data_IF_642423757296
#
_entry.id   IF_642423757296
#
_cell.length_a   1.000
_cell.length_b   1.000
_cell.length_c   1.000
_cell.angle_alpha   90.00
_cell.angle_beta   90.00
_cell.angle_gamma   90.00
#
_symmetry.space_group_name_H-M   'P 1'
#
loop_
_entity.id
_entity.type
_entity.pdbx_description
1 polymer ?
#
# COMPACT_ATOMS: atom_id res chain seq x y z
N UNK A 1 -10.94 3.56 -62.87
CA UNK A 1 -10.06 2.57 -62.53
C UNK A 1 -10.15 2.20 -60.90
N UNK A 2 -10.45 0.79 -60.60
CA UNK A 2 -10.50 0.09 -59.11
C UNK A 2 -8.89 -0.85 -59.32
N UNK A 3 -8.29 -1.23 -59.18
CA UNK A 3 -7.26 -2.18 -58.92
C UNK A 3 -7.79 -2.80 -57.80
N UNK A 4 -8.15 -4.10 -58.01
CA UNK A 4 -8.15 -5.25 -57.49
C UNK A 4 -6.68 -5.40 -56.94
N UNK A 5 -6.31 -5.61 -55.66
CA UNK A 5 -5.40 -6.80 -54.82
C UNK A 5 -5.26 -7.76 -53.65
N UNK A 6 -6.29 -8.78 -54.06
CA UNK A 6 -6.14 -10.02 -53.42
C UNK A 6 -4.94 -10.64 -53.22
N UNK A 7 -4.23 -10.72 -51.89
CA UNK A 7 -3.38 -12.18 -52.01
C UNK A 7 -3.31 -11.86 -50.24
N UNK A 8 -3.93 -12.89 -49.90
CA UNK A 8 -3.33 -14.10 -49.37
C UNK A 8 -2.86 -14.48 -48.00
N UNK A 9 -3.90 -15.19 -47.23
CA UNK A 9 -3.69 -15.61 -45.41
C UNK A 9 -2.51 -16.39 -45.47
N UNK A 10 -1.35 -16.33 -44.87
CA UNK A 10 -0.73 -17.59 -43.89
C UNK A 10 -1.37 -18.38 -42.90
N UNK A 11 -0.37 -19.65 -43.58
CA UNK A 11 -1.88 -21.00 -42.90
C UNK A 11 -0.30 -20.55 -41.55
N UNK A 12 -1.76 -21.02 -40.16
CA UNK A 12 -1.28 -21.47 -38.91
C UNK A 12 -0.31 -23.08 -38.63
N UNK A 13 0.59 -23.37 -38.34
CA UNK A 13 0.97 -24.64 -38.35
C UNK A 13 0.34 -25.01 -37.11
N UNK A 14 -0.49 -26.13 -36.77
CA UNK A 14 -0.92 -26.86 -35.85
C UNK A 14 -0.72 -27.56 -35.26
N UNK A 15 0.21 -27.46 -34.00
CA UNK A 15 1.07 -28.14 -33.38
C UNK A 15 -0.07 -28.16 -31.96
N UNK A 16 -0.92 -29.51 -31.85
CA UNK A 16 -1.43 -30.08 -30.55
C UNK A 16 -0.11 -30.85 -30.35
N UNK A 17 -0.45 -30.69 -28.90
CA UNK A 17 0.37 -30.89 -27.83
C UNK A 17 -0.04 -32.00 -27.00
N UNK A 18 -0.43 -32.98 -26.27
CA UNK A 18 -1.20 -34.03 -25.44
C UNK A 18 -0.76 -33.71 -24.00
N UNK A 19 -1.51 -33.33 -23.52
CA UNK A 19 -1.81 -33.11 -22.00
C UNK A 19 -2.03 -34.52 -20.95
N UNK A 20 -1.02 -35.07 -20.97
CA UNK A 20 -1.07 -36.54 -19.95
C UNK A 20 -0.97 -35.73 -18.37
N UNK A 21 -2.48 -36.67 -17.79
CA UNK A 21 -2.29 -36.12 -16.77
C UNK A 21 -1.65 -37.06 -15.27
N UNK A 22 -1.25 -36.31 -14.46
CA UNK A 22 -0.38 -36.84 -12.91
C UNK A 22 -1.09 -38.05 -12.63
N UNK A 23 -0.21 -39.06 -12.61
CA UNK A 23 -0.40 -40.75 -12.08
C UNK A 23 -0.64 -40.19 -10.12
N UNK A 24 -1.65 -41.19 -9.74
CA UNK A 24 -2.19 -41.83 -8.19
C UNK A 24 -1.12 -42.40 -7.96
N UNK A 25 -0.58 -42.06 -6.51
CA UNK A 25 0.28 -42.49 -5.88
C UNK A 25 -0.68 -44.04 -5.10
N UNK A 26 0.15 -44.52 -4.91
CA UNK A 26 -0.19 -45.85 -4.10
C UNK A 26 -0.92 -46.25 -2.42
N UNK A 27 -1.93 -46.54 -2.22
CA UNK A 27 -2.27 -46.77 -0.73
C UNK A 27 -1.34 -47.78 0.17
N UNK A 28 -0.70 -46.98 1.13
CA UNK A 28 -0.50 -48.15 1.70
C UNK A 28 -1.05 -48.65 2.87
N UNK A 29 -1.31 -50.17 3.23
CA UNK A 29 -2.17 -50.48 3.81
C UNK A 29 -1.26 -51.25 5.26
N UNK A 30 -1.11 -50.49 6.89
CA UNK A 30 -0.72 -51.18 7.40
C UNK A 30 -1.02 -52.22 8.21
N UNK A 31 -0.82 -53.37 8.43
CA UNK A 31 -1.32 -54.40 9.19
C UNK A 31 -1.23 -54.29 10.39
N UNK A 32 -2.47 -54.32 11.24
CA UNK A 32 -2.68 -54.44 13.00
C UNK A 32 -1.73 -55.45 13.50
N UNK A 33 -0.79 -55.81 14.47
CA UNK A 33 -0.03 -56.68 14.92
C UNK A 33 -0.70 -56.21 16.53
N UNK A 34 -1.48 -56.60 16.95
CA UNK A 34 -1.44 -56.80 19.01
C UNK A 34 -0.61 -57.85 19.31
N UNK A 35 0.31 -56.46 20.03
CA UNK A 35 0.98 -57.81 21.33
C UNK A 35 1.08 -57.24 22.39
N UNK A 36 0.92 -57.91 23.51
CA UNK A 36 0.12 -57.69 24.94
C UNK A 36 1.54 -57.48 25.96
N UNK A 37 2.22 -56.30 25.65
CA UNK A 37 3.26 -55.97 26.44
C UNK A 37 3.40 -54.64 26.94
N UNK A 38 1.86 -54.11 26.48
CA UNK A 38 1.89 -52.11 26.82
C UNK A 38 1.10 -51.95 28.20
N UNK A 39 1.08 -53.50 28.89
CA UNK A 39 -0.05 -53.38 29.92
C UNK A 39 0.53 -53.22 31.64
N UNK A 40 2.05 -52.71 31.73
CA UNK A 40 2.79 -52.40 32.79
C UNK A 40 2.96 -51.09 32.86
N UNK A 41 3.01 -50.13 32.13
CA UNK A 41 3.73 -48.95 32.54
C UNK A 41 2.75 -47.84 32.66
N UNK A 42 1.27 -48.50 32.73
CA UNK A 42 0.48 -47.48 32.89
C UNK A 42 -0.25 -47.10 34.35
N UNK A 43 0.97 -47.82 35.30
CA UNK A 43 0.19 -47.71 36.83
C UNK A 43 0.96 -46.87 37.44
N UNK A 44 2.17 -46.48 37.08
CA UNK A 44 3.21 -45.71 37.45
C UNK A 44 3.02 -43.45 37.05
N UNK A 45 2.33 -43.29 35.88
CA UNK A 45 1.79 -42.13 35.28
C UNK A 45 0.70 -41.22 36.78
N UNK A 46 0.14 -42.27 37.30
CA UNK A 46 -1.16 -41.54 37.46
C UNK A 46 -0.91 -41.08 39.50
N UNK A 47 -0.05 -40.86 39.73
CA UNK A 47 0.01 -40.73 40.94
C UNK A 47 0.98 -38.56 40.99
N UNK A 48 1.21 -38.25 40.12
CA UNK A 48 2.12 -36.97 39.74
C UNK A 48 0.39 -36.32 39.06
N UNK A 49 -0.82 -36.59 38.43
CA UNK A 49 -1.63 -35.74 37.90
C UNK A 49 -2.74 -35.55 38.64
N UNK A 50 -2.51 -35.89 40.43
CA UNK A 50 -3.45 -35.46 41.20
C UNK A 50 -2.76 -34.08 41.70
N UNK A 51 -1.65 -33.16 41.15
CA UNK A 51 -1.92 -31.69 41.52
C UNK A 51 -2.07 -30.59 40.33
N UNK A 52 -2.97 -30.89 39.34
CA UNK A 52 -3.76 -30.58 38.39
C UNK A 52 -4.55 -29.57 39.32
N UNK A 53 -4.33 -28.08 39.99
CA UNK A 53 -5.12 -27.12 40.26
C UNK A 53 -6.50 -27.53 39.42
N UNK A 54 -7.67 -27.66 40.03
CA UNK A 54 -9.08 -27.44 39.65
C UNK A 54 -9.35 -26.34 39.01
N UNK A 55 -9.08 -26.18 37.78
CA UNK A 55 -9.20 -24.82 37.11
C UNK A 55 -10.73 -24.98 36.95
N UNK A 56 -11.24 -23.78 37.66
CA UNK A 56 -12.52 -23.16 38.14
C UNK A 56 -13.21 -23.27 36.06
N UNK A 57 -14.40 -23.77 36.51
CA UNK A 57 -14.93 -24.10 34.94
C UNK A 57 -14.93 -22.33 34.01
N UNK A 58 -14.88 -21.30 35.02
CA UNK A 58 -14.69 -19.65 34.75
C UNK A 58 -13.61 -20.06 34.00
N UNK A 59 -12.14 -19.98 34.73
CA UNK A 59 -11.09 -20.41 34.21
C UNK A 59 -10.78 -21.25 32.75
N UNK A 60 -11.12 -22.31 32.63
CA UNK A 60 -11.49 -22.83 31.40
C UNK A 60 -11.91 -22.25 30.34
N UNK A 61 -13.37 -21.49 30.69
CA UNK A 61 -14.08 -20.91 29.68
C UNK A 61 -13.22 -19.08 29.28
N UNK A 62 -12.53 -18.78 30.42
CA UNK A 62 -11.70 -17.80 29.78
C UNK A 62 -10.93 -18.26 28.93
N UNK A 63 -9.89 -19.57 29.10
CA UNK A 63 -8.37 -19.86 28.34
C UNK A 63 -8.88 -20.30 26.82
N UNK A 64 -10.07 -20.69 26.62
CA UNK A 64 -10.90 -20.99 25.54
C UNK A 64 -10.91 -19.42 24.99
N UNK A 65 -11.94 -19.05 25.38
CA UNK A 65 -12.10 -17.45 24.82
C UNK A 65 -11.01 -16.36 24.56
N UNK A 66 -10.04 -16.70 25.25
CA UNK A 66 -8.24 -15.73 24.85
C UNK A 66 -8.11 -16.97 23.43
N UNK A 67 -7.78 -18.17 24.04
CA UNK A 67 -7.50 -19.01 22.46
C UNK A 67 -8.30 -18.85 21.38
N UNK A 68 -9.56 -18.69 21.38
CA UNK A 68 -10.39 -18.33 20.48
C UNK A 68 -10.39 -17.08 19.71
N UNK A 69 -9.73 -16.33 20.73
CA UNK A 69 -9.26 -14.45 20.06
C UNK A 69 -7.94 -14.59 19.65
N UNK A 70 -6.85 -15.22 19.99
CA UNK A 70 -5.84 -15.61 19.61
C UNK A 70 -5.63 -16.31 18.26
N UNK A 71 -6.61 -17.38 18.03
CA UNK A 71 -6.28 -17.65 16.77
C UNK A 71 -7.18 -17.22 15.68
N UNK A 72 -8.41 -16.06 16.34
CA UNK A 72 -8.99 -15.20 15.15
C UNK A 72 -8.01 -13.85 14.81
N UNK A 73 -7.28 -13.53 15.78
CA UNK A 73 -6.37 -12.91 15.14
C UNK A 73 -5.08 -13.72 14.63
N UNK A 74 -4.70 -14.57 14.81
CA UNK A 74 -3.56 -14.97 13.76
C UNK A 74 -4.08 -15.42 12.65
N UNK A 75 -5.80 -15.63 12.46
CA UNK A 75 -6.19 -16.22 11.08
C UNK A 75 -6.27 -14.61 10.06
N UNK A 76 -6.69 -13.65 11.34
CA UNK A 76 -6.95 -12.23 10.42
C UNK A 76 -5.67 -11.65 10.48
N UNK A 77 -3.92 -11.92 10.91
CA UNK A 77 -3.25 -11.39 10.36
C UNK A 77 -2.27 -12.67 9.19
N UNK A 78 -2.75 -13.70 9.32
CA UNK A 78 -2.52 -14.78 7.92
C UNK A 78 -3.02 -14.35 7.00
N UNK A 79 -4.19 -13.22 6.85
CA UNK A 79 -5.06 -12.89 5.89
C UNK A 79 -4.82 -11.41 5.46
N UNK A 80 -3.71 -10.82 6.59
CA UNK A 80 -3.70 -9.61 5.94
C UNK A 80 -2.16 -9.48 5.02
N UNK A 81 -3.01 -9.20 4.09
CA UNK A 81 -1.83 -8.97 2.85
C UNK A 81 -0.83 -7.76 2.81
N UNK A 82 -0.02 -7.27 3.92
CA UNK A 82 0.71 -6.19 4.11
C UNK A 82 1.69 -6.24 5.61
N UNK A 83 2.63 -5.42 5.37
CA UNK A 83 3.78 -5.26 6.38
C UNK A 83 3.35 -4.16 7.17
N UNK A 84 3.34 -4.79 8.49
CA UNK A 84 3.39 -3.51 9.55
C UNK A 84 4.57 -2.96 9.79
N UNK A 85 4.79 -1.89 9.71
CA UNK A 85 6.22 -1.31 10.32
C UNK A 85 6.26 0.48 10.77
N UNK A 86 6.63 0.41 12.13
CA UNK A 86 6.68 2.04 12.68
C UNK A 86 4.81 2.32 12.74
N UNK A 87 3.79 1.39 12.66
CA UNK A 87 2.63 1.66 13.27
C UNK A 87 1.72 2.00 11.78
N UNK A 88 1.90 2.20 10.78
CA UNK A 88 2.17 1.89 9.44
C UNK A 88 1.68 0.75 8.65
N UNK A 89 0.36 0.25 8.37
CA UNK A 89 0.28 -0.61 7.28
C UNK A 89 0.80 -0.42 5.86
N UNK A 90 1.55 -0.98 5.23
CA UNK A 90 2.15 -1.24 3.88
C UNK A 90 1.48 -1.96 2.83
N UNK A 91 0.76 -1.84 2.25
CA UNK A 91 0.29 -2.91 1.09
C UNK A 91 0.23 -2.59 0.10
N UNK A 92 0.30 -3.77 -1.61
CA UNK A 92 1.24 -3.60 -2.55
C UNK A 92 1.57 -4.35 -3.72
N UNK A 93 1.91 -4.11 -4.55
CA UNK A 93 2.56 -4.90 -5.42
C UNK A 93 3.25 -4.20 -5.83
N UNK A 94 4.83 -4.66 -6.14
CA UNK A 94 5.83 -4.13 -7.13
C UNK A 94 6.14 -5.07 -8.01
N UNK A 95 6.19 -4.82 -8.99
CA UNK A 95 7.35 -6.17 -10.30
C UNK A 95 7.60 -4.82 -10.99
N UNK A 96 8.93 -5.11 -11.21
CA UNK A 96 9.61 -4.31 -12.80
C UNK A 96 9.22 -4.56 -13.64
N UNK A 97 8.31 -3.17 -14.46
CA UNK A 97 7.90 -3.94 -15.75
C UNK A 97 6.42 -3.84 -16.14
N UNK A 98 6.01 -4.37 -14.40
CA UNK A 98 4.66 -5.10 -14.63
C UNK A 98 3.48 -4.32 -13.71
N UNK A 99 3.45 -4.10 -12.80
CA UNK A 99 3.00 -3.05 -12.15
C UNK A 99 3.50 -2.32 -10.89
N UNK A 100 3.41 -1.01 -10.42
CA UNK A 100 3.68 -0.74 -8.91
C UNK A 100 2.50 -0.02 -8.14
N UNK A 101 1.93 -0.51 -7.29
CA UNK A 101 1.17 0.22 -6.51
C UNK A 101 1.20 -0.15 -4.84
N UNK A 102 1.84 0.73 -4.27
CA UNK A 102 1.49 1.23 -2.83
C UNK A 102 0.64 1.57 -1.84
N UNK A 103 -0.25 0.88 -0.89
CA UNK A 103 -1.31 1.59 0.09
C UNK A 103 -0.94 1.54 1.43
N UNK A 104 -1.06 3.11 1.78
CA UNK A 104 -0.58 3.14 3.10
C UNK A 104 -2.20 3.93 3.30
N UNK A 105 -3.45 2.22 4.45
CA UNK A 105 -4.83 3.13 4.70
C UNK A 105 -4.66 3.88 5.33
N UNK A 106 -3.56 4.21 6.79
CA UNK A 106 -4.03 4.84 7.40
C UNK A 106 -3.41 6.81 7.34
N UNK A 107 -2.69 6.55 5.95
CA UNK A 107 -2.63 7.75 5.25
C UNK A 107 -4.05 8.09 4.46
N UNK A 108 -4.95 7.37 4.09
CA UNK A 108 -5.98 7.59 3.00
C UNK A 108 -5.12 7.60 1.59
N UNK A 109 -3.68 6.80 1.34
CA UNK A 109 -2.67 7.12 0.11
C UNK A 109 -2.75 6.38 -0.70
N UNK A 110 -2.63 6.31 -1.89
CA UNK A 110 -1.62 5.19 -2.76
C UNK A 110 -0.87 5.49 -3.23
N UNK A 111 0.31 5.21 -3.65
CA UNK A 111 1.81 5.73 -4.39
C UNK A 111 1.88 4.66 -5.54
N UNK A 112 1.72 5.01 -7.08
CA UNK A 112 1.33 4.51 -8.23
C UNK A 112 0.14 3.43 -8.02
N UNK A 113 -0.26 3.76 -9.52
CA UNK A 113 -1.04 2.61 -10.01
C UNK A 113 -1.23 2.02 -11.35
N UNK A 114 0.03 0.64 -11.15
CA UNK A 114 0.00 0.19 -12.61
C UNK A 114 -0.66 -0.63 -12.87
N UNK A 115 -1.47 -1.35 -12.45
CA UNK A 115 -3.08 -2.29 -13.03
C UNK A 115 -4.22 -2.06 -11.92
N UNK A 116 -4.22 -1.16 -10.90
CA UNK A 116 -5.34 -0.82 -10.41
C UNK A 116 -5.88 -1.82 -9.20
N UNK A 117 -4.77 -2.14 -7.95
CA UNK A 117 -5.22 -3.32 -7.12
C UNK A 117 -6.57 -3.37 -6.10
N UNK A 118 -7.39 -3.59 -6.21
CA UNK A 118 -8.86 -3.47 -5.28
C UNK A 118 -8.67 -2.34 -4.13
N UNK A 119 -7.42 -2.67 -3.55
CA UNK A 119 -7.09 -1.49 -2.07
C UNK A 119 -7.06 -0.24 -2.13
N UNK A 120 -6.23 -0.30 -3.64
CA UNK A 120 -5.90 1.29 -4.17
C UNK A 120 -7.39 1.98 -4.14
N UNK A 121 -8.70 1.74 -4.63
CA UNK A 121 -9.50 2.10 -4.95
C UNK A 121 -10.13 2.88 -3.98
N UNK A 122 -9.98 2.34 -2.59
CA UNK A 122 -10.92 2.92 -1.69
C UNK A 122 -9.53 4.38 -0.99
N UNK A 123 -8.46 4.61 -1.40
CA UNK A 123 -7.51 5.55 -1.31
C UNK A 123 -8.11 6.94 -2.22
N UNK A 124 -8.54 8.20 -1.35
CA UNK A 124 -8.71 9.22 -1.79
C UNK A 124 -7.56 9.64 -2.43
N UNK A 125 -6.16 9.87 -2.10
CA UNK A 125 -4.67 10.27 -2.26
C UNK A 125 -4.11 9.35 -3.17
N UNK A 126 -3.96 9.77 -4.30
CA UNK A 126 -3.05 9.05 -5.21
C UNK A 126 -2.09 9.87 -5.92
N UNK A 127 -0.64 9.08 -5.44
CA UNK A 127 0.55 10.05 -5.80
C UNK A 127 1.21 9.33 -6.56
N UNK A 128 1.44 9.87 -8.52
CA UNK A 128 2.01 9.02 -9.35
C UNK A 128 3.37 9.43 -9.21
N UNK A 129 4.45 8.80 -9.30
CA UNK A 129 5.89 9.23 -9.81
C UNK A 129 6.49 9.65 -11.02
N UNK A 130 5.74 8.66 -11.69
CA UNK A 130 6.52 9.09 -13.38
C UNK A 130 5.38 8.53 -14.24
N UNK A 131 5.60 8.48 -15.34
CA UNK A 131 4.51 8.25 -16.55
C UNK A 131 4.65 6.62 -17.61
N UNK A 132 5.49 5.89 -16.88
CA UNK A 132 5.69 4.57 -17.19
C UNK A 132 4.01 3.55 -16.64
N UNK A 133 4.42 3.29 -17.79
CA UNK A 133 3.12 2.09 -17.81
C UNK A 133 2.54 1.23 -16.71
N UNK A 134 3.45 0.67 -15.98
CA UNK A 134 3.38 -0.05 -15.21
C UNK A 134 3.16 0.81 -14.07
N UNK A 135 3.53 2.17 -13.90
CA UNK A 135 3.06 2.74 -12.78
C UNK A 135 1.74 3.42 -13.10
N UNK A 136 1.78 4.11 -14.00
CA UNK A 136 0.05 5.25 -14.22
C UNK A 136 -0.78 4.21 -14.79
N UNK A 137 -0.59 3.34 -15.70
CA UNK A 137 -1.53 2.51 -16.60
C UNK A 137 -3.16 2.30 -16.00
N UNK A 138 -3.06 2.03 -14.91
CA UNK A 138 -4.70 1.88 -14.31
C UNK A 138 -5.54 2.68 -13.42
N UNK A 139 -4.76 4.39 -13.77
CA UNK A 139 -5.34 5.38 -13.49
C UNK A 139 -7.14 5.47 -14.11
N UNK A 140 -6.89 5.28 -15.32
CA UNK A 140 -8.55 5.35 -16.00
C UNK A 140 -8.91 4.31 -15.59
N UNK A 141 -8.83 2.67 -15.07
CA UNK A 141 -9.32 1.83 -14.43
C UNK A 141 -10.00 1.70 -12.84
N UNK A 142 -8.56 2.60 -12.22
CA UNK A 142 -9.10 3.46 -10.70
C UNK A 142 -10.22 4.06 -11.02
N UNK A 143 -10.06 5.84 -11.71
CA UNK A 143 -11.47 6.25 -11.61
C UNK A 143 -12.83 6.11 -11.82
N UNK A 144 -13.05 4.71 -13.10
CA UNK A 144 -14.05 4.26 -13.06
C UNK A 144 -14.57 3.43 -12.04
N UNK A 145 -13.58 2.89 -11.22
CA UNK A 145 -14.46 1.99 -10.06
C UNK A 145 -14.99 2.82 -9.46
N UNK A 146 -13.94 3.57 -9.40
CA UNK A 146 -14.44 4.88 -7.98
C UNK A 146 -16.07 4.87 -8.10
N UNK A 147 -16.31 5.85 -9.38
CA UNK A 147 -17.07 5.98 -10.39
C UNK A 147 -18.53 4.88 -9.80
N UNK A 148 -18.01 3.96 -10.31
CA UNK A 148 -19.02 2.53 -9.79
C UNK A 148 -19.55 2.25 -8.49
N UNK A 149 -18.64 2.62 -7.70
CA UNK A 149 -18.90 2.25 -6.28
C UNK A 149 -19.42 3.86 -5.68
N UNK A 150 -19.79 4.90 -6.27
CA UNK A 150 -20.43 5.85 -6.05
C UNK A 150 -19.15 6.96 -4.82
N UNK A 151 -17.95 6.23 -4.86
CA UNK A 151 -17.12 6.86 -3.75
C UNK A 151 -16.56 8.24 -4.32
N UNK A 152 -15.82 9.23 -3.46
CA UNK A 152 -15.66 10.68 -3.88
C UNK A 152 -14.77 10.42 -5.11
N UNK A 153 -14.74 11.95 -5.65
CA UNK A 153 -13.90 11.91 -6.65
C UNK A 153 -12.65 11.94 -5.90
N UNK A 154 -11.29 11.37 -6.14
CA UNK A 154 -10.43 11.25 -5.62
C UNK A 154 -8.95 12.92 -5.95
N UNK A 155 -7.97 12.79 -5.30
CA UNK A 155 -7.09 13.69 -5.64
C UNK A 155 -6.07 12.81 -6.43
N UNK A 156 -5.72 13.10 -7.32
CA UNK A 156 -4.93 12.90 -8.04
C UNK A 156 -3.36 13.90 -8.33
N UNK A 157 -1.64 13.50 -7.97
CA UNK A 157 -1.19 14.09 -7.70
C UNK A 157 -0.11 13.65 -9.10
N UNK A 158 0.23 14.60 -9.40
CA UNK A 158 1.70 13.95 -11.00
C UNK A 158 2.68 15.29 -11.22
N UNK A 159 3.25 15.36 -11.25
CA UNK A 159 4.72 15.67 -12.02
C UNK A 159 3.68 16.72 -13.07
N UNK A 160 4.47 17.82 -12.88
CA UNK A 160 3.79 19.29 -13.64
C UNK A 160 4.11 18.79 -14.88
N UNK A 161 5.28 18.48 -15.30
CA UNK A 161 5.44 17.86 -16.92
C UNK A 161 4.21 17.08 -17.89
N UNK A 162 3.94 16.35 -16.92
CA UNK A 162 2.47 15.48 -17.17
C UNK A 162 1.13 15.54 -17.67
N UNK A 163 1.11 16.52 -16.83
CA UNK A 163 -0.61 16.84 -16.42
C UNK A 163 -1.36 16.61 -17.48
N UNK A 164 -0.88 17.41 -18.07
CA UNK A 164 -1.63 17.70 -19.58
C UNK A 164 -1.63 16.48 -20.56
N UNK A 165 -0.91 15.29 -20.37
CA UNK A 165 -1.01 14.16 -21.31
C UNK A 165 -1.98 13.14 -20.33
N UNK A 166 -2.04 13.82 -19.01
CA UNK A 166 -3.26 12.82 -18.58
C UNK A 166 -4.50 13.14 -18.40
N UNK A 167 -4.65 14.86 -18.74
CA UNK A 167 -6.00 14.95 -18.53
C UNK A 167 -6.57 14.61 -20.15
N UNK A 168 -5.83 14.63 -21.42
CA UNK A 168 -5.90 14.06 -22.63
C UNK A 168 -6.57 12.63 -22.65
N UNK A 169 -5.50 11.28 -21.88
CA UNK A 169 -5.60 10.51 -21.22
C UNK A 169 -6.82 10.22 -20.99
N UNK A 170 -7.31 10.74 -19.75
CA UNK A 170 -8.71 10.52 -19.16
C UNK A 170 -9.77 11.23 -20.27
N UNK A 171 -10.02 11.97 -21.22
CA UNK A 171 -10.34 12.45 -22.28
C UNK A 171 -10.91 11.22 -23.00
N UNK A 172 -9.49 10.58 -23.36
CA UNK A 172 -10.01 10.20 -24.38
C UNK A 172 -10.57 8.58 -23.88
N UNK A 173 -10.58 8.23 -22.39
CA UNK A 173 -11.20 6.77 -22.23
C UNK A 173 -12.82 7.46 -21.84
N UNK A 174 -12.89 8.59 -21.17
CA UNK A 174 -14.58 9.56 -21.59
C UNK A 174 -14.96 9.42 -22.65
N UNK A 175 -14.48 9.86 -23.81
CA UNK A 175 -15.10 9.42 -25.29
C UNK A 175 -15.14 7.96 -25.55
N UNK A 176 -14.22 7.00 -25.47
CA UNK A 176 -14.82 5.87 -25.63
C UNK A 176 -15.78 5.18 -24.74
N UNK A 177 -15.71 5.36 -23.48
CA UNK A 177 -16.39 4.68 -22.84
C UNK A 177 -17.61 5.95 -22.66
N UNK A 178 -17.66 6.07 -22.73
CA UNK A 178 -18.86 7.54 -21.86
C UNK A 178 -19.69 7.43 -20.93
N UNK A 179 -18.54 6.87 -20.28
CA UNK A 179 -18.26 7.39 -18.49
C UNK A 179 -17.71 8.77 -18.17
N UNK A 180 -18.29 9.42 -17.24
CA UNK A 180 -17.19 10.20 -16.30
C UNK A 180 -16.39 9.92 -15.55
N UNK A 181 -15.01 10.42 -15.64
CA UNK A 181 -14.17 10.19 -15.05
C UNK A 181 -13.65 11.45 -14.10
N UNK A 182 -13.82 11.23 -13.02
CA UNK A 182 -14.38 12.63 -12.39
C UNK A 182 -12.59 12.30 -11.29
N UNK A 183 -11.97 13.52 -11.42
CA UNK A 183 -10.77 13.43 -10.61
C UNK A 183 -10.82 14.67 -10.51
N UNK A 184 -9.75 15.56 -9.14
CA UNK A 184 -8.82 16.37 -8.78
C UNK A 184 -7.82 16.20 -9.75
N UNK A 185 -7.25 16.80 -10.39
CA UNK A 185 -5.81 16.44 -10.73
C UNK A 185 -4.96 17.52 -10.82
N UNK A 186 -3.68 17.39 -9.88
CA UNK A 186 -2.89 18.44 -9.15
C UNK A 186 -1.77 18.17 -10.03
N UNK A 187 -0.84 19.06 -10.39
CA UNK A 187 0.40 19.14 -10.74
C UNK A 187 1.12 19.61 -9.21
N UNK A 188 2.24 18.89 -8.85
CA UNK A 188 2.67 19.26 -7.36
C UNK A 188 4.48 19.08 -8.13
N UNK A 189 5.06 19.84 -7.97
CA UNK A 189 6.19 20.12 -8.36
C UNK A 189 7.18 20.45 -7.55
N UNK A 190 8.48 19.71 -6.89
CA UNK A 190 9.69 19.85 -6.29
C UNK A 190 9.94 21.32 -5.50
N UNK A 191 9.42 21.56 -4.03
CA UNK A 191 9.37 22.69 -3.68
C UNK A 191 7.99 23.04 -3.15
N UNK A 192 7.14 22.42 -3.49
CA UNK A 192 5.95 22.75 -3.23
C UNK A 192 5.49 22.23 -2.05
N UNK A 193 4.44 22.26 -1.69
CA UNK A 193 3.70 21.67 -0.21
C UNK A 193 2.11 21.67 -0.35
N UNK A 194 1.46 20.33 -0.47
CA UNK A 194 0.14 20.37 -0.46
C UNK A 194 -0.43 19.86 0.88
N UNK A 195 -1.39 20.54 1.23
CA UNK A 195 -2.05 20.34 2.53
C UNK A 195 -3.31 19.22 1.80
N UNK A 196 -3.14 17.91 2.66
CA UNK A 196 -3.86 16.37 2.83
C UNK A 196 -5.24 16.37 3.58
N UNK A 197 -4.79 17.25 4.58
CA UNK A 197 -5.95 17.54 5.57
C UNK A 197 -4.70 18.16 7.12
N UNK A 198 -5.40 18.69 7.93
CA UNK A 198 -4.89 19.84 8.98
C UNK A 198 -3.16 19.00 9.77
N UNK A 199 -3.04 17.66 9.78
CA UNK A 199 -2.06 17.11 9.86
C UNK A 199 -1.81 16.50 9.31
N UNK A 200 -1.34 16.73 7.86
CA UNK A 200 -1.11 16.02 7.32
C UNK A 200 -0.24 17.11 5.96
N UNK A 201 0.74 16.67 5.29
CA UNK A 201 1.03 17.46 4.26
C UNK A 201 1.85 16.64 3.55
N UNK A 202 2.31 17.03 2.09
CA UNK A 202 2.82 16.01 0.89
C UNK A 202 3.73 17.34 0.12
N UNK A 203 4.94 16.65 0.01
CA UNK A 203 5.65 17.58 -0.45
C UNK A 203 7.02 16.43 -1.07
N UNK A 204 7.39 16.54 -3.27
CA UNK A 204 7.83 15.83 -3.94
C UNK A 204 9.41 16.08 -3.71
N UNK A 205 9.95 14.94 -3.58
CA UNK A 205 11.49 15.27 -4.17
C UNK A 205 11.90 14.88 -5.00
N UNK A 206 13.13 15.51 -6.01
CA UNK A 206 14.01 14.82 -6.74
C UNK A 206 14.07 13.48 -6.62
N UNK A 207 14.21 12.90 -7.85
CA UNK A 207 14.41 11.12 -8.18
C UNK A 207 15.58 11.43 -9.62
N UNK A 208 16.06 10.33 -10.05
CA UNK A 208 16.62 10.03 -11.25
C UNK A 208 15.97 8.94 -12.14
N UNK A 209 15.41 9.08 -13.05
CA UNK A 209 14.93 8.46 -14.34
C UNK A 209 15.33 8.48 -15.61
N UNK A 210 15.03 7.28 -16.16
CA UNK A 210 15.17 7.95 -17.94
C UNK A 210 13.80 9.15 -17.95
N UNK A 211 13.03 8.79 -17.70
CA UNK A 211 12.06 10.00 -17.92
C UNK A 211 11.90 10.75 -16.80
N UNK A 212 11.18 11.73 -17.08
CA UNK A 212 10.68 13.11 -15.61
C UNK A 212 10.40 12.33 -14.48
N UNK A 213 10.88 11.94 -13.38
CA UNK A 213 10.52 11.17 -11.90
C UNK A 213 10.60 12.04 -10.58
N UNK A 214 9.47 11.72 -9.72
CA UNK A 214 9.66 12.06 -8.59
C UNK A 214 9.20 11.49 -7.43
N UNK A 215 9.55 11.61 -6.26
CA UNK A 215 9.26 10.56 -5.28
C UNK A 215 8.78 11.79 -4.27
N UNK A 216 7.74 11.04 -3.09
CA UNK A 216 6.93 11.89 -2.53
C UNK A 216 6.95 11.47 -0.92
N UNK A 217 7.48 12.65 -0.25
CA UNK A 217 7.29 12.81 1.40
C UNK A 217 6.02 12.90 2.06
N UNK A 218 5.16 11.60 2.39
CA UNK A 218 4.13 12.66 3.72
C UNK A 218 4.83 13.15 5.09
N UNK A 219 4.49 14.34 5.23
CA UNK A 219 4.61 14.26 7.17
C UNK A 219 3.54 14.58 7.82
N UNK A 220 3.65 14.43 8.70
CA UNK A 220 2.79 15.07 9.79
C UNK A 220 3.49 16.44 10.50
N UNK A 221 1.71 17.48 10.24
CA UNK A 221 2.00 18.66 10.83
C UNK A 221 1.73 18.42 12.47
N UNK A 222 2.50 19.44 13.19
CA UNK A 222 2.17 19.50 14.47
C UNK A 222 2.74 21.18 14.85
N UNK A 223 1.72 22.15 15.65
CA UNK A 223 1.76 23.11 15.85
C UNK A 223 2.21 23.18 17.23
N UNK A 224 3.25 23.84 17.77
CA UNK A 224 3.94 24.12 18.79
C UNK A 224 4.00 25.28 19.50
N UNK A 225 3.15 25.79 20.39
CA UNK A 225 3.29 27.62 20.97
C UNK A 225 4.40 27.56 20.88
N UNK A 226 4.83 28.70 20.59
CA UNK A 226 6.29 29.76 20.63
C UNK A 226 6.74 29.74 21.94
N UNK A 227 7.67 29.75 22.21
CA UNK A 227 8.64 29.76 23.30
C UNK A 227 7.99 31.20 23.81
N UNK A 228 8.14 32.43 23.28
CA UNK A 228 8.15 33.79 23.44
C UNK A 228 6.30 33.75 24.64
N UNK A 229 5.15 32.99 24.18
CA UNK A 229 3.98 32.57 24.14
C UNK A 229 4.18 31.33 25.35
N UNK A 230 5.23 31.07 26.34
CA UNK A 230 5.21 28.92 27.07
C UNK A 230 4.34 30.64 28.44
N UNK A 231 5.27 30.69 28.81
CA UNK A 231 4.66 32.11 29.84
C UNK A 231 3.35 32.14 30.37
N UNK A 232 2.64 32.25 29.05
CA UNK A 232 1.18 33.11 29.26
C UNK A 232 -0.35 31.91 29.65
N UNK A 233 -0.70 32.59 30.18
CA UNK A 233 -2.21 31.65 30.97
C UNK A 233 -3.10 31.45 29.76
N UNK A 234 -3.50 29.92 29.52
CA UNK A 234 -4.81 29.77 28.50
C UNK A 234 -5.67 31.03 28.19
N UNK A 235 -6.20 31.76 29.47
CA UNK A 235 -6.97 32.84 28.33
C UNK A 235 -6.44 34.04 27.74
N UNK A 236 -5.19 34.32 28.16
CA UNK A 236 -4.42 35.20 27.18
C UNK A 236 -4.07 34.77 26.07
N UNK A 237 -3.24 33.60 25.91
CA UNK A 237 -2.99 32.53 24.64
C UNK A 237 -4.38 32.65 23.50
N UNK A 238 -5.54 32.52 24.51
CA UNK A 238 -6.88 32.48 23.89
C UNK A 238 -7.23 33.77 23.03
N UNK A 239 -7.16 34.80 23.78
CA UNK A 239 -7.05 36.28 23.39
C UNK A 239 -5.90 36.65 22.11
N UNK A 240 -4.91 36.03 22.28
CA UNK A 240 -3.76 36.20 20.84
C UNK A 240 -4.13 35.66 19.91
N UNK A 241 -4.51 34.13 19.61
CA UNK A 241 -5.10 33.69 18.82
C UNK A 241 -6.60 34.20 18.13
N UNK A 242 -6.95 34.65 19.01
CA UNK A 242 -8.41 35.61 18.41
C UNK A 242 -7.94 36.49 18.09
N UNK A 243 -7.33 37.32 18.06
CA UNK A 243 -6.47 38.30 17.84
C UNK A 243 -5.82 38.12 16.19
N UNK A 244 -5.64 37.04 15.32
CA UNK A 244 -4.81 36.57 14.42
C UNK A 244 -3.81 36.47 14.21
N UNK A 245 -3.07 36.91 15.39
CA UNK A 245 -1.44 36.44 15.60
C UNK A 245 -1.38 35.23 15.82
N UNK A 246 -0.21 34.71 15.19
CA UNK A 246 0.45 33.20 15.22
C UNK A 246 1.34 33.23 16.65
N UNK A 247 0.80 32.18 17.04
CA UNK A 247 1.05 32.08 18.16
C UNK A 247 1.85 30.27 18.37
N UNK A 248 1.70 30.10 17.45
CA UNK A 248 2.15 28.70 17.30
C UNK A 248 3.56 28.86 15.95
N UNK A 249 4.64 27.73 15.89
CA UNK A 249 5.26 27.22 15.51
C UNK A 249 5.08 25.74 14.58
N UNK A 250 4.94 26.16 13.15
CA UNK A 250 4.91 24.38 12.60
C UNK A 250 5.66 23.57 12.85
N UNK A 251 5.56 22.27 13.15
CA UNK A 251 7.03 21.20 12.76
C UNK A 251 6.66 20.50 12.07
N UNK A 252 7.03 19.95 11.06
CA UNK A 252 6.97 19.01 10.36
C UNK A 252 7.69 17.58 10.56
N UNK A 253 6.99 16.69 10.80
CA UNK A 253 8.01 15.03 11.08
C UNK A 253 8.08 14.32 9.64
N UNK A 254 8.55 13.50 8.72
CA UNK A 254 8.50 12.49 7.80
C UNK A 254 8.10 12.07 8.07
N UNK A 255 6.89 11.19 8.01
CA UNK A 255 6.37 9.64 8.32
C UNK A 255 6.45 8.61 7.03
N UNK A 256 5.80 9.35 6.03
CA UNK A 256 6.89 8.13 4.73
C UNK A 256 6.87 8.30 3.67
N UNK A 257 8.21 8.27 3.32
CA UNK A 257 8.77 8.37 1.85
C UNK A 257 8.41 7.20 1.08
N UNK A 258 8.33 7.37 -0.45
CA UNK A 258 8.29 6.47 -1.56
C UNK A 258 8.99 7.42 -2.71
N UNK A 259 10.14 6.12 -3.41
CA UNK A 259 10.87 7.47 -4.13
C UNK A 259 10.28 7.02 -5.64
N UNK A 260 9.47 5.92 -6.08
CA UNK A 260 9.37 5.46 -7.38
C UNK A 260 10.34 4.80 -7.92
N UNK A 261 10.71 4.55 -9.38
CA UNK A 261 11.96 4.78 -9.71
C UNK A 261 12.96 5.50 -9.78
N UNK A 262 14.22 5.36 -9.36
CA UNK A 262 15.11 6.19 -9.28
C UNK A 262 16.64 5.17 -9.03
N UNK A 263 17.87 6.11 -9.78
CA UNK A 263 19.06 5.98 -9.75
C UNK A 263 19.55 5.88 -7.96
N UNK A 264 20.65 5.06 -7.28
CA UNK A 264 21.14 5.28 -5.87
C UNK A 264 21.82 7.00 -5.49
N UNK A 265 21.78 7.53 -6.41
CA UNK A 265 22.11 8.65 -6.36
C UNK A 265 21.26 9.59 -5.39
N UNK A 266 19.83 8.88 -5.57
CA UNK A 266 19.14 9.72 -4.60
C UNK A 266 19.53 10.15 -2.93
N UNK A 267 20.27 9.23 -2.99
CA UNK A 267 20.53 9.05 -1.57
C UNK A 267 21.77 9.84 -1.03
N UNK A 268 22.68 10.49 -1.82
CA UNK A 268 23.69 11.47 -1.60
C UNK A 268 23.15 12.74 -1.91
N UNK A 269 22.38 12.83 -2.38
CA UNK A 269 21.26 14.25 -2.55
C UNK A 269 20.49 15.05 -1.23
N UNK A 270 21.50 16.13 -0.94
CA UNK A 270 21.33 16.89 0.32
C UNK A 270 19.81 17.01 0.43
N UNK A 271 19.48 17.37 -0.47
CA UNK A 271 17.91 17.88 -0.88
C UNK A 271 16.67 16.74 -0.53
N UNK A 272 17.21 15.19 -0.57
CA UNK A 272 16.51 14.47 -0.30
C UNK A 272 16.87 14.06 1.27
N UNK A 273 17.05 15.03 2.29
CA UNK A 273 17.52 14.38 3.67
C UNK A 273 16.23 14.03 4.62
N UNK A 274 14.82 14.60 4.28
CA UNK A 274 13.88 14.11 4.69
C UNK A 274 13.12 13.13 3.61
N UNK A 275 13.37 12.50 2.87
CA UNK A 275 13.04 11.33 2.41
C UNK A 275 13.98 10.61 3.43
N UNK A 276 14.86 9.89 3.64
CA UNK A 276 16.04 9.32 4.38
C UNK A 276 15.83 9.40 5.78
N UNK A 277 15.28 10.78 6.41
CA UNK A 277 14.69 10.53 7.61
C UNK A 277 13.23 10.23 7.47
N UNK A 278 12.29 10.20 7.68
CA UNK A 278 10.58 9.38 7.39
C UNK A 278 11.26 7.99 8.15
N UNK A 279 10.11 7.70 8.69
CA UNK A 279 10.09 6.61 9.61
C UNK A 279 10.11 5.47 8.97
N UNK A 280 9.28 5.30 7.68
CA UNK A 280 9.59 4.56 6.62
C UNK A 280 9.63 5.07 5.30
N UNK A 281 11.01 4.72 4.78
CA UNK A 281 11.63 4.90 3.03
C UNK A 281 11.12 3.84 2.78
N UNK A 282 10.04 3.59 1.38
CA UNK A 282 9.67 3.06 0.52
C UNK A 282 10.89 3.37 -0.69
N UNK A 283 11.48 2.33 -0.90
CA UNK A 283 12.71 2.78 -2.34
C UNK A 283 12.88 1.50 -2.95
N UNK A 284 12.56 1.55 -4.49
CA UNK A 284 13.32 0.75 -5.42
C UNK A 284 14.40 0.07 -4.92
N UNK A 285 14.14 -1.28 -5.58
CA UNK A 285 15.65 -2.26 -5.38
C UNK A 285 15.21 -3.26 -7.15
N UNK A 286 15.84 -2.52 -8.25
CA UNK A 286 15.34 -3.29 -9.13
C UNK A 286 16.68 -4.30 -9.57
N UNK A 287 18.01 -3.35 -9.42
CA UNK A 287 18.89 -5.03 -9.78
C UNK A 287 20.06 -4.77 -8.43
N UNK A 288 20.44 -5.92 -8.70
CA UNK A 288 21.60 -6.53 -7.13
C UNK A 288 23.00 -6.27 -8.47
N UNK A 289 23.53 -5.07 -7.75
CA UNK A 289 25.19 -5.42 -8.41
C UNK A 289 25.61 -5.48 -7.75
#
# INVERSE_FOLDING_TARGET
>A
MPISSTLSSPSLPSHFFPFDPPHAAPRLTVPSSSSPAAAAAAAAADRFRALAIKKSGFLSVIDRAMEEEEYRRARAEVRRKGVDVEGYLIEGVSVGGHETCVVVPSLNSAFDIGRCPAKAVHQDFLFITHAHLDHIGGLPMYLATRGLYNLKPPTVFVPPCIKEDVEKLLQIHRTMSQVELKVELVALDVGETYEIRNDLVVRPFRTRHVIPSQGYVIYSVRNKLKKQYAHLKGTQIKKLKLSGVQITDTILSPEVAFTGDTMSDFIIEPRNADALRAKILITEVELLE
#
